data_IF_515986325245
#
_entry.id   IF_515986325245
#
_cell.length_a   1.000
_cell.length_b   1.000
_cell.length_c   1.000
_cell.angle_alpha   90.00
_cell.angle_beta   90.00
_cell.angle_gamma   90.00
#
_symmetry.space_group_name_H-M   'P 1'
#
loop_
_entity.id
_entity.type
_entity.pdbx_description
1 polymer ?
#
# COMPACT_ATOMS: atom_id res chain seq x y z
N UNK A 1 42.06 20.54 2.55
CA UNK A 1 40.63 20.13 2.95
C UNK A 1 40.73 18.94 4.22
N UNK A 2 40.54 19.14 5.56
CA UNK A 2 40.71 18.19 6.39
C UNK A 2 39.68 16.72 6.07
N UNK A 3 40.46 15.67 6.49
CA UNK A 3 39.92 14.01 5.94
C UNK A 3 38.51 14.19 7.18
N UNK A 4 37.32 14.12 6.59
CA UNK A 4 36.19 13.76 7.32
C UNK A 4 35.46 12.73 7.47
N UNK A 5 36.38 11.75 7.19
CA UNK A 5 35.90 9.99 6.74
C UNK A 5 35.99 9.31 7.80
N UNK A 6 36.56 9.95 9.31
CA UNK A 6 36.55 9.22 10.61
C UNK A 6 35.55 10.82 11.28
N UNK A 7 34.83 11.45 10.97
CA UNK A 7 34.42 12.04 11.96
C UNK A 7 32.84 11.78 12.06
N UNK A 8 32.56 12.14 13.45
CA UNK A 8 31.12 11.05 14.16
C UNK A 8 29.77 11.88 13.10
N UNK A 9 29.10 11.38 12.64
CA UNK A 9 28.03 11.88 12.06
C UNK A 9 27.35 13.32 12.92
N UNK A 10 27.53 13.52 14.02
CA UNK A 10 26.88 14.77 14.89
C UNK A 10 27.65 15.84 14.68
N UNK A 11 29.80 15.52 14.36
CA UNK A 11 30.48 16.39 13.64
C UNK A 11 30.27 16.40 12.30
N UNK A 12 29.96 15.73 11.48
CA UNK A 12 29.72 15.57 9.65
C UNK A 12 28.79 16.70 9.76
N UNK A 13 27.62 16.52 10.70
CA UNK A 13 25.83 17.02 10.29
C UNK A 13 26.65 18.19 10.37
N UNK A 14 27.24 18.65 11.56
CA UNK A 14 27.46 20.64 12.01
C UNK A 14 28.52 21.12 11.32
N UNK A 15 29.10 20.61 10.56
CA UNK A 15 30.41 21.41 9.50
C UNK A 15 30.08 21.45 8.17
N UNK A 16 29.17 20.28 7.44
CA UNK A 16 28.82 20.22 6.00
C UNK A 16 27.83 20.90 5.86
N UNK A 17 26.91 20.68 6.95
CA UNK A 17 25.07 21.26 6.35
C UNK A 17 24.78 22.72 6.55
N UNK A 18 25.74 23.65 7.23
CA UNK A 18 25.64 25.30 6.74
C UNK A 18 25.92 25.69 5.76
N UNK A 19 27.12 24.83 4.99
CA UNK A 19 27.62 25.22 3.39
C UNK A 19 27.01 24.75 2.07
N UNK A 20 25.91 24.09 2.78
CA UNK A 20 24.73 23.86 1.59
C UNK A 20 23.58 24.86 1.31
N UNK A 21 24.13 25.70 0.95
CA UNK A 21 23.07 27.00 1.02
C UNK A 21 21.93 27.04 -0.13
N UNK A 22 20.58 26.22 -0.17
CA UNK A 22 19.19 25.95 -0.35
C UNK A 22 18.58 25.66 0.41
N UNK A 23 16.92 25.84 0.17
CA UNK A 23 15.69 25.65 1.22
C UNK A 23 16.05 24.26 2.55
N UNK A 24 15.85 24.65 3.72
CA UNK A 24 16.19 23.88 4.57
C UNK A 24 15.09 23.76 5.31
N UNK A 25 14.95 22.48 6.48
CA UNK A 25 13.93 22.03 7.02
C UNK A 25 14.61 21.45 8.85
N UNK A 26 13.93 22.05 9.41
CA UNK A 26 13.87 21.73 10.67
C UNK A 26 13.55 20.17 11.33
N UNK A 27 14.15 19.10 10.89
CA UNK A 27 13.93 18.30 11.72
C UNK A 27 13.91 18.28 13.03
N UNK A 28 12.61 17.44 13.72
CA UNK A 28 13.19 17.39 15.53
C UNK A 28 12.99 15.87 15.68
N UNK A 29 14.22 15.67 16.39
CA UNK A 29 14.56 13.84 16.73
C UNK A 29 13.82 14.41 18.60
N UNK A 30 12.94 13.43 19.28
CA UNK A 30 12.64 13.45 20.17
C UNK A 30 11.67 14.62 21.13
N UNK A 31 11.20 14.69 21.92
CA UNK A 31 10.54 15.97 22.05
C UNK A 31 10.67 17.12 22.59
N UNK A 32 12.14 17.13 22.64
CA UNK A 32 12.70 17.91 24.01
C UNK A 32 14.12 18.74 23.20
N UNK A 33 15.00 17.91 22.92
CA UNK A 33 16.45 18.31 22.38
C UNK A 33 17.06 18.29 20.85
N UNK A 34 16.71 17.47 20.10
CA UNK A 34 17.35 17.67 18.46
C UNK A 34 17.18 18.35 17.55
N UNK A 35 17.77 19.16 17.26
CA UNK A 35 16.85 20.08 15.66
C UNK A 35 18.11 20.53 15.18
N UNK A 36 17.82 19.30 14.06
CA UNK A 36 18.52 19.40 13.25
C UNK A 36 17.99 20.35 11.82
N UNK A 37 19.37 21.21 11.25
CA UNK A 37 18.76 21.99 10.30
C UNK A 37 18.94 20.83 9.04
N UNK A 38 18.02 20.42 8.08
CA UNK A 38 18.68 19.88 6.98
C UNK A 38 18.29 20.46 5.13
N UNK A 39 19.23 20.40 4.74
CA UNK A 39 19.04 20.46 3.25
C UNK A 39 17.84 20.02 2.77
N UNK A 40 16.50 20.16 2.28
CA UNK A 40 15.13 19.91 1.53
C UNK A 40 16.04 19.05 0.40
N UNK A 41 16.43 19.83 -0.29
CA UNK A 41 16.47 19.15 -1.77
C UNK A 41 17.70 18.09 -1.66
N UNK A 42 18.47 17.58 -1.11
CA UNK A 42 18.93 16.72 -0.09
C UNK A 42 18.13 15.94 0.19
N UNK A 43 17.34 16.08 1.43
CA UNK A 43 15.93 14.65 1.67
C UNK A 43 15.30 14.52 0.53
N UNK A 44 14.76 15.41 -0.48
CA UNK A 44 13.98 14.64 -1.45
C UNK A 44 14.71 13.95 -2.40
N UNK A 45 15.90 14.76 -2.98
CA UNK A 45 17.08 13.24 -3.36
C UNK A 45 17.23 12.24 -3.22
N UNK A 46 17.68 12.08 -1.63
CA UNK A 46 18.03 10.98 -1.38
C UNK A 46 16.61 10.10 -0.24
N UNK A 47 15.82 10.59 -0.10
CA UNK A 47 14.37 9.91 0.14
C UNK A 47 13.20 10.36 -0.37
N UNK A 48 12.59 8.98 -1.39
CA UNK A 48 11.47 8.88 -2.29
C UNK A 48 10.56 9.78 -1.01
N UNK A 49 10.32 9.45 0.36
CA UNK A 49 9.31 9.54 1.41
C UNK A 49 9.70 11.37 1.59
N UNK A 50 10.50 11.84 1.87
CA UNK A 50 10.54 13.13 1.99
C UNK A 50 10.16 14.22 0.57
N UNK A 51 10.87 13.47 -0.55
CA UNK A 51 10.09 14.08 -1.86
C UNK A 51 8.53 14.54 -1.63
N UNK A 52 8.10 13.17 -1.42
CA UNK A 52 6.66 13.37 -1.06
C UNK A 52 5.93 14.35 -0.18
N UNK A 53 6.97 14.23 0.50
CA UNK A 53 6.07 14.98 2.00
C UNK A 53 6.60 16.75 1.33
N UNK A 54 7.12 16.86 0.95
CA UNK A 54 7.68 18.23 0.54
C UNK A 54 7.13 18.94 -0.80
N UNK A 55 6.84 18.18 -1.40
CA UNK A 55 6.12 18.62 -2.73
C UNK A 55 4.91 18.91 -3.34
N UNK A 56 4.31 18.94 -2.62
CA UNK A 56 3.10 19.32 -2.22
C UNK A 56 1.79 17.76 -2.65
N UNK A 57 2.25 16.74 -2.21
CA UNK A 57 1.75 15.18 -2.68
C UNK A 57 1.12 14.88 -1.11
N UNK A 58 1.28 15.65 -0.38
CA UNK A 58 1.01 14.52 1.46
C UNK A 58 -0.65 15.14 1.85
N UNK A 59 -1.14 14.32 0.93
CA UNK A 59 -2.82 14.79 0.96
C UNK A 59 -2.97 13.37 1.93
N UNK A 60 -2.08 12.31 2.22
CA UNK A 60 -1.98 11.34 3.40
C UNK A 60 -1.94 12.90 4.98
N UNK A 61 -1.23 13.09 4.42
CA UNK A 61 -1.02 14.58 6.20
C UNK A 61 -2.08 14.81 6.36
N UNK A 62 -2.88 15.45 5.34
CA UNK A 62 -4.31 16.44 5.59
C UNK A 62 -5.45 15.02 5.94
N UNK A 63 -5.26 14.00 5.53
CA UNK A 63 -6.22 12.86 5.98
C UNK A 63 -5.66 12.24 6.97
N UNK A 64 -4.41 12.04 7.53
CA UNK A 64 -4.18 12.10 9.28
C UNK A 64 -4.22 12.95 9.73
N UNK A 65 -4.52 14.46 9.74
CA UNK A 65 -5.20 15.40 10.33
C UNK A 65 -6.26 15.50 10.81
N UNK A 66 -7.08 14.85 9.56
CA UNK A 66 -8.49 15.18 9.29
C UNK A 66 -9.08 13.62 10.69
N UNK A 67 -8.47 12.91 10.29
CA UNK A 67 -8.29 11.62 11.25
C UNK A 67 -8.12 11.82 12.81
N UNK A 68 -6.62 12.85 13.37
CA UNK A 68 -6.80 12.72 14.74
C UNK A 68 -7.41 13.72 15.06
N UNK A 69 -8.18 14.95 14.02
CA UNK A 69 -9.21 15.96 14.95
C UNK A 69 -10.77 15.38 15.02
N UNK A 70 -11.03 14.65 13.74
CA UNK A 70 -12.59 14.09 13.49
C UNK A 70 -12.67 12.43 13.70
N UNK A 71 -11.85 11.69 14.34
CA UNK A 71 -12.07 10.45 14.15
C UNK A 71 -11.81 9.27 12.79
N UNK A 72 -12.09 10.23 11.53
CA UNK A 72 -12.33 9.98 10.04
C UNK A 72 -11.52 10.56 9.41
N UNK A 73 -11.30 9.84 8.41
CA UNK A 73 -10.35 10.59 7.25
C UNK A 73 -11.55 10.39 6.07
N UNK A 74 -11.25 11.26 4.72
CA UNK A 74 -11.20 11.09 3.29
C UNK A 74 -10.61 11.52 2.29
N UNK A 75 -10.37 11.44 1.45
CA UNK A 75 -9.36 11.30 0.31
C UNK A 75 -10.40 12.86 -0.59
N UNK A 76 -9.51 13.62 -0.82
CA UNK A 76 -10.15 14.47 -2.03
C UNK A 76 -9.83 14.19 -3.35
N UNK A 77 -9.95 12.98 -4.09
CA UNK A 77 -9.61 12.32 -5.11
C UNK A 77 -10.63 11.93 -5.97
N UNK A 78 -10.89 12.27 -7.25
CA UNK A 78 -11.76 11.91 -8.52
C UNK A 78 -11.43 10.37 -8.89
N UNK A 79 -10.24 10.11 -8.66
CA UNK A 79 -10.30 8.78 -9.46
C UNK A 79 -9.71 7.41 -8.52
N UNK A 80 -10.42 6.14 -8.56
CA UNK A 80 -10.14 5.28 -7.82
C UNK A 80 -8.97 4.65 -7.26
N UNK A 81 -8.08 4.65 -8.25
CA UNK A 81 -6.49 4.53 -8.49
C UNK A 81 -5.61 5.31 -7.78
N UNK A 82 -6.11 6.54 -7.15
CA UNK A 82 -5.10 7.68 -6.50
C UNK A 82 -5.31 6.99 -5.51
N UNK A 83 -6.99 6.32 -4.67
CA UNK A 83 -7.10 6.34 -3.45
C UNK A 83 -6.61 5.39 -2.87
N UNK A 84 -6.09 3.99 -3.44
CA UNK A 84 -5.57 3.25 -2.82
C UNK A 84 -3.98 3.74 -2.44
N UNK A 85 -3.79 4.23 -3.36
CA UNK A 85 -2.21 4.44 -3.50
C UNK A 85 -1.69 5.66 -2.13
N UNK A 86 -2.88 6.56 -2.35
CA UNK A 86 -2.88 6.92 -0.94
C UNK A 86 -3.56 6.21 0.44
N UNK A 87 -3.97 5.78 0.44
CA UNK A 87 -4.06 4.41 1.63
C UNK A 87 -3.24 3.79 2.25
N UNK A 88 -2.51 3.48 1.14
CA UNK A 88 -1.20 2.94 1.29
C UNK A 88 -0.43 3.53 2.28
N UNK A 89 -0.04 4.80 1.78
CA UNK A 89 1.12 5.69 2.23
C UNK A 89 0.21 6.65 3.43
N UNK A 90 -0.84 6.98 3.24
CA UNK A 90 -1.26 7.28 4.73
C UNK A 90 -0.93 6.21 5.97
N UNK A 91 -1.12 4.57 5.60
CA UNK A 91 -0.85 3.71 6.50
C UNK A 91 0.52 3.25 6.84
N UNK A 92 1.53 3.55 5.61
CA UNK A 92 2.93 3.69 5.89
C UNK A 92 3.06 4.67 7.04
N UNK A 93 2.63 5.48 6.65
CA UNK A 93 2.86 6.90 7.80
C UNK A 93 2.18 6.21 9.30
N UNK A 94 1.42 6.58 9.08
CA UNK A 94 0.95 5.66 10.41
C UNK A 94 1.38 4.55 11.33
N UNK A 95 1.92 3.83 10.34
CA UNK A 95 3.09 2.90 11.02
C UNK A 95 4.32 3.63 11.61
N UNK A 96 5.23 4.25 10.57
CA UNK A 96 6.46 4.90 10.82
C UNK A 96 5.96 5.98 12.40
N UNK A 97 4.89 6.42 12.35
CA UNK A 97 4.52 6.87 13.65
C UNK A 97 4.19 6.62 15.03
N UNK A 98 4.09 5.10 14.57
CA UNK A 98 3.10 4.06 15.63
C UNK A 98 2.01 4.80 15.91
N UNK A 99 1.24 5.35 14.87
CA UNK A 99 -0.10 5.78 15.01
C UNK A 99 -1.23 4.43 15.37
N UNK A 100 -1.92 4.60 16.30
CA UNK A 100 -2.93 3.73 16.30
C UNK A 100 -4.37 3.98 16.71
N UNK A 101 -5.16 3.02 16.39
CA UNK A 101 -6.65 3.15 15.92
C UNK A 101 -6.94 3.68 14.74
N UNK A 102 -6.41 3.67 13.67
CA UNK A 102 -6.65 4.14 12.46
C UNK A 102 -6.97 2.50 11.88
N UNK A 103 -6.47 1.34 12.08
CA UNK A 103 -6.71 0.48 11.75
C UNK A 103 -7.33 -0.83 10.59
N UNK A 104 -8.70 -0.33 11.75
CA UNK A 104 -9.93 -0.54 10.83
C UNK A 104 -10.47 0.38 9.74
N UNK A 105 -10.07 1.58 9.20
CA UNK A 105 -10.54 2.46 8.89
C UNK A 105 -9.45 2.06 7.60
N UNK A 106 -8.18 2.18 7.73
CA UNK A 106 -7.42 2.05 6.64
C UNK A 106 -6.98 0.02 6.03
N UNK A 107 -7.62 -0.79 6.79
CA UNK A 107 -8.37 -1.71 5.94
C UNK A 107 -9.78 -1.77 5.50
N UNK A 108 -10.69 -0.89 5.99
CA UNK A 108 -11.64 -0.83 5.41
C UNK A 108 -12.10 -0.08 4.10
N UNK A 109 -11.17 1.03 3.45
CA UNK A 109 -11.24 2.01 3.01
C UNK A 109 -11.05 1.20 2.05
N UNK A 110 -9.69 1.12 1.08
CA UNK A 110 -9.59 0.27 -0.25
C UNK A 110 -10.26 -0.46 -0.15
N UNK A 111 -10.86 -1.70 0.64
CA UNK A 111 -11.68 -2.49 -0.08
C UNK A 111 -12.85 -2.10 -0.38
N UNK A 112 -12.94 -0.68 0.12
CA UNK A 112 -14.88 -0.29 -0.33
C UNK A 112 -14.04 0.40 -1.38
N UNK A 113 -12.80 0.54 -1.80
CA UNK A 113 -12.63 1.32 -3.35
C UNK A 113 -12.85 0.36 -4.15
N UNK A 114 -12.28 -1.00 -4.08
CA UNK A 114 -12.38 -1.89 -5.10
C UNK A 114 -13.53 -2.12 -5.17
N UNK A 115 -14.37 -2.74 -4.14
CA UNK A 115 -15.92 -3.22 -4.40
C UNK A 115 -16.76 -2.02 -5.34
N UNK A 116 -16.45 -1.23 -5.44
CA UNK A 116 -16.85 0.21 -6.10
C UNK A 116 -16.71 0.24 -7.20
N UNK A 117 -15.52 -0.14 -7.50
CA UNK A 117 -14.81 -0.37 -9.46
C UNK A 117 -14.64 -1.44 -9.83
N UNK A 118 -15.65 -1.92 -10.11
CA UNK A 118 -16.07 -3.29 -10.75
C UNK A 118 -15.48 -3.01 -12.18
N UNK A 119 -14.74 -4.01 -13.13
CA UNK A 119 -14.00 -3.85 -14.00
C UNK A 119 -15.39 -3.89 -15.34
N UNK A 120 -15.20 -2.97 -16.35
CA UNK A 120 -16.58 -2.97 -17.19
C UNK A 120 -16.04 -4.49 -18.14
N UNK A 121 -17.53 -4.90 -17.90
CA UNK A 121 -17.64 -6.43 -18.62
C UNK A 121 -16.48 -6.71 -19.60
N UNK A 122 -15.56 -7.92 -19.32
CA UNK A 122 -15.70 -8.84 -19.86
C UNK A 122 -16.10 -10.48 -20.20
N UNK A 123 -16.60 -10.44 -21.51
CA UNK A 123 -17.20 -11.66 -21.81
C UNK A 123 -16.66 -12.82 -21.51
N UNK A 124 -16.63 -13.46 -20.41
CA UNK A 124 -15.49 -14.51 -19.68
C UNK A 124 -15.51 -14.56 -18.33
N UNK A 125 -16.60 -14.33 -17.35
CA UNK A 125 -17.25 -15.01 -16.18
C UNK A 125 -15.89 -14.87 -15.27
N UNK A 126 -15.53 -13.28 -14.80
CA UNK A 126 -13.99 -13.40 -13.26
C UNK A 126 -14.58 -11.87 -13.36
N UNK A 127 -15.03 -11.52 -12.94
CA UNK A 127 -14.98 -10.05 -12.24
C UNK A 127 -13.72 -9.70 -11.10
N UNK A 128 -12.63 -8.89 -12.12
CA UNK A 128 -11.72 -8.35 -11.65
C UNK A 128 -11.51 -7.18 -11.12
N UNK A 129 -11.66 -7.52 -9.75
CA UNK A 129 -12.09 -6.49 -8.81
C UNK A 129 -10.56 -5.98 -8.51
N UNK A 130 -9.62 -5.78 -9.77
CA UNK A 130 -8.42 -4.91 -9.91
C UNK A 130 -8.50 -4.52 -10.64
N UNK A 131 -9.37 -3.71 -11.26
CA UNK A 131 -9.53 -2.53 -12.59
C UNK A 131 -8.67 -1.13 -12.15
N UNK A 132 -8.89 -0.95 -10.73
CA UNK A 132 -8.47 0.56 -9.96
C UNK A 132 -7.04 0.01 -9.21
N UNK A 133 -6.58 -0.92 -9.85
CA UNK A 133 -4.87 -1.64 -9.24
C UNK A 133 -3.90 -1.25 -9.61
N UNK A 134 -2.71 -0.79 -9.70
CA UNK A 134 -1.67 -0.61 -10.35
C UNK A 134 -0.21 -1.59 -10.18
N UNK A 135 0.36 -1.87 -10.36
CA UNK A 135 1.81 -2.45 -10.07
C UNK A 135 2.26 -1.79 -9.13
N UNK A 136 1.98 -0.39 -8.68
CA UNK A 136 2.67 0.50 -7.82
C UNK A 136 1.82 0.50 -6.70
N UNK A 137 0.81 0.17 -6.86
CA UNK A 137 -0.22 -0.25 -5.31
C UNK A 137 0.64 -1.77 -4.81
N UNK A 138 0.33 -2.64 -5.25
CA UNK A 138 1.08 -4.01 -4.91
C UNK A 138 2.88 -3.47 -4.62
N UNK A 139 3.58 -3.33 -5.14
CA UNK A 139 5.20 -2.97 -4.87
C UNK A 139 5.05 -2.00 -3.21
N UNK A 140 4.16 -1.18 -3.53
CA UNK A 140 4.64 -0.19 -2.27
C UNK A 140 3.69 -0.64 -1.11
N UNK A 141 2.82 -1.38 -1.06
CA UNK A 141 2.33 -2.59 -0.36
C UNK A 141 3.36 -3.58 0.34
N UNK A 142 4.37 -3.57 -0.44
CA UNK A 142 4.95 -4.63 0.45
C UNK A 142 6.13 -4.02 1.28
N UNK A 143 6.16 -2.84 1.49
CA UNK A 143 6.64 -1.99 2.55
C UNK A 143 5.91 -2.26 3.98
N UNK A 144 4.51 -2.31 3.70
CA UNK A 144 3.77 -2.61 5.29
C UNK A 144 4.21 -3.82 6.07
N UNK A 145 4.55 -4.08 7.09
CA UNK A 145 4.41 -4.89 7.94
C UNK A 145 3.81 -6.55 7.43
N UNK A 146 4.20 -7.00 7.60
CA UNK A 146 4.01 -8.41 7.54
C UNK A 146 2.24 -9.00 8.23
N UNK A 147 1.46 -9.28 7.66
CA UNK A 147 0.16 -9.37 7.86
C UNK A 147 -0.84 -8.32 8.48
N UNK A 148 -0.19 -6.93 7.55
CA UNK A 148 -1.08 -5.68 7.58
C UNK A 148 -2.33 -5.72 7.07
N UNK A 149 -3.15 -5.19 7.03
CA UNK A 149 -4.79 -5.60 6.65
C UNK A 149 -4.99 -5.18 5.13
N UNK A 150 -4.29 -4.00 4.64
CA UNK A 150 -4.25 -3.71 2.79
C UNK A 150 -3.07 -4.74 2.45
N UNK A 151 -2.32 -5.44 2.89
CA UNK A 151 -1.41 -6.49 1.82
C UNK A 151 -2.66 -7.56 1.66
N UNK A 152 -3.37 -8.37 2.79
CA UNK A 152 -4.31 -9.19 2.65
C UNK A 152 -5.93 -8.52 1.75
N UNK A 153 -6.08 -7.64 2.05
CA UNK A 153 -7.39 -6.71 1.04
C UNK A 153 -6.34 -6.97 -0.76
N UNK A 154 -5.37 -6.79 -1.05
CA UNK A 154 -4.78 -6.66 -2.26
C UNK A 154 -4.44 -8.14 -2.86
N UNK A 155 -4.19 -9.14 -2.12
CA UNK A 155 -3.80 -10.19 -2.10
C UNK A 155 -5.16 -10.94 -2.37
N UNK A 156 -6.10 -10.65 -1.73
CA UNK A 156 -7.71 -11.33 -1.99
C UNK A 156 -8.15 -10.80 -3.45
N UNK A 157 -7.89 -9.54 -3.33
CA UNK A 157 -8.37 -8.49 -4.88
C UNK A 157 -8.13 -9.54 -5.64
N UNK A 158 -6.58 -9.84 -6.19
CA UNK A 158 -5.83 -10.45 -7.19
C UNK A 158 -6.06 -11.66 -7.39
N UNK A 159 -6.45 -12.59 -6.26
CA UNK A 159 -6.66 -14.02 -6.38
C UNK A 159 -7.63 -14.42 -7.11
N UNK A 160 -8.69 -13.69 -7.51
CA UNK A 160 -9.52 -14.28 -9.01
C UNK A 160 -8.74 -14.04 -9.91
N UNK A 161 -8.08 -13.18 -10.62
CA UNK A 161 -7.54 -12.90 -11.46
C UNK A 161 -6.41 -13.63 -11.56
N UNK A 162 -5.45 -14.07 -10.57
CA UNK A 162 -4.53 -15.11 -10.42
C UNK A 162 -4.90 -16.44 -10.72
N UNK A 163 -6.20 -16.86 -10.30
CA UNK A 163 -6.72 -18.77 -10.43
C UNK A 163 -6.81 -18.55 -11.57
N UNK A 164 -7.66 -17.45 -12.50
CA UNK A 164 -8.88 -17.72 -13.41
C UNK A 164 -7.91 -17.34 -14.89
N UNK A 165 -7.05 -16.50 -14.88
CA UNK A 165 -6.29 -15.94 -15.91
C UNK A 165 -5.01 -16.76 -16.10
N UNK A 166 -5.04 -17.15 -17.14
CA UNK A 166 -2.80 -17.89 -17.71
C UNK A 166 -2.04 -16.60 -17.68
N UNK A 167 -2.43 -15.13 -17.98
CA UNK A 167 -1.61 -14.13 -17.87
C UNK A 167 -2.38 -13.17 -16.77
N UNK A 168 -2.69 -13.34 -15.28
CA UNK A 168 -2.53 -12.64 -14.98
C UNK A 168 -1.50 -11.21 -14.83
N UNK A 169 -2.40 -9.58 -14.47
CA UNK A 169 -2.15 -8.66 -14.90
C UNK A 169 -0.59 -8.14 -14.02
N UNK A 170 -0.60 -9.22 -12.34
CA UNK A 170 0.00 -8.89 -11.35
C UNK A 170 1.07 -9.96 -11.00
N UNK A 171 1.17 -10.98 -12.07
CA UNK A 171 1.61 -12.49 -12.06
C UNK A 171 3.20 -12.27 -12.00
N UNK A 172 3.77 -11.15 -12.71
CA UNK A 172 5.51 -10.84 -12.58
C UNK A 172 5.43 -10.52 -11.05
N UNK A 173 4.97 -9.63 -10.24
CA UNK A 173 5.14 -8.93 -9.17
C UNK A 173 5.03 -10.27 -8.23
N UNK A 174 4.13 -11.31 -8.16
CA UNK A 174 4.26 -12.44 -7.44
C UNK A 174 5.34 -13.03 -7.33
N UNK A 175 6.25 -12.52 -8.59
CA UNK A 175 7.27 -13.53 -8.61
C UNK A 175 8.73 -12.76 -8.15
N UNK A 176 8.41 -11.57 -8.26
CA UNK A 176 9.81 -10.43 -8.26
C UNK A 176 9.59 -9.73 -6.98
N UNK A 177 8.07 -10.06 -6.34
CA UNK A 177 8.19 -9.43 -4.72
C UNK A 177 7.55 -10.49 -4.14
N UNK A 178 8.66 -11.15 -3.09
CA UNK A 178 8.13 -12.37 -2.29
C UNK A 178 7.68 -12.18 -1.54
N UNK A 179 7.66 -11.40 -0.80
CA UNK A 179 6.65 -10.59 0.41
C UNK A 179 4.63 -10.52 0.12
N UNK A 180 4.60 -10.10 -1.78
CA UNK A 180 3.10 -10.13 -2.10
C UNK A 180 3.41 -11.80 -2.05
N UNK A 181 3.94 -12.58 -3.42
CA UNK A 181 3.94 -14.03 -3.86
C UNK A 181 3.35 -14.43 -2.43
N UNK A 182 3.75 -14.16 -1.49
CA UNK A 182 3.88 -15.08 -0.54
C UNK A 182 2.38 -14.59 0.66
N UNK A 183 1.63 -13.50 0.70
CA UNK A 183 0.47 -12.95 0.86
C UNK A 183 -1.02 -13.66 0.35
N UNK A 184 -0.11 -13.48 -1.28
CA UNK A 184 -1.23 -14.23 -2.54
C UNK A 184 -1.52 -16.13 -2.25
N UNK A 185 -0.20 -16.41 -1.84
CA UNK A 185 0.02 -17.63 -1.38
C UNK A 185 -1.03 -18.24 0.00
N UNK A 186 -0.91 -17.25 0.91
CA UNK A 186 -1.68 -17.46 2.09
C UNK A 186 -3.43 -17.35 1.63
N UNK A 187 -3.73 -16.13 0.41
CA UNK A 187 -4.95 -16.50 0.35
C UNK A 187 -5.64 -17.37 -0.59
N UNK A 188 -4.77 -17.87 -1.50
CA UNK A 188 -4.73 -19.06 -2.31
C UNK A 188 -5.01 -20.39 -1.70
N UNK A 189 -4.28 -20.52 -0.28
CA UNK A 189 -4.50 -21.30 0.72
C UNK A 189 -5.68 -21.51 1.90
N UNK A 190 -6.25 -20.10 1.83
CA UNK A 190 -7.53 -19.58 2.10
C UNK A 190 -8.82 -20.40 1.56
N UNK A 191 -8.56 -19.78 0.43
CA UNK A 191 -9.80 -20.32 -0.94
C UNK A 191 -9.83 -21.53 -1.08
N UNK A 192 -8.45 -22.49 -0.96
CA UNK A 192 -8.61 -23.14 -1.20
C UNK A 192 -9.44 -24.68 -0.10
N UNK A 193 -8.97 -23.87 1.39
CA UNK A 193 -9.55 -24.64 2.65
C UNK A 193 -11.40 -24.30 2.48
N UNK A 194 -12.01 -23.23 1.52
CA UNK A 194 -13.04 -22.88 1.96
C UNK A 194 -13.77 -23.35 0.32
N UNK A 195 -13.20 -24.47 -0.36
CA UNK A 195 -13.86 -25.09 -1.17
C UNK A 195 -14.73 -25.39 -1.06
N UNK A 196 -15.86 -25.25 -2.03
CA UNK A 196 -17.04 -26.05 -2.25
C UNK A 196 -17.34 -26.60 -3.79
N UNK A 197 -17.84 -28.10 -3.60
CA UNK A 197 -18.60 -28.62 -4.70
C UNK A 197 -19.66 -28.83 -5.04
N UNK A 198 -20.12 -28.22 -5.98
CA UNK A 198 -21.12 -28.06 -6.88
C UNK A 198 -21.34 -29.08 -8.55
N UNK A 199 -22.53 -29.86 -8.17
CA UNK A 199 -22.51 -31.07 -9.53
C UNK A 199 -21.94 -30.29 -10.67
N UNK A 200 -21.89 -29.11 -10.54
CA UNK A 200 -21.48 -28.07 -11.99
C UNK A 200 -20.77 -27.44 -11.63
N UNK A 201 -20.18 -26.90 -10.66
CA UNK A 201 -19.44 -25.90 -10.32
C UNK A 201 -18.29 -25.97 -9.25
N UNK A 202 -17.15 -25.27 -8.93
CA UNK A 202 -16.15 -25.22 -7.74
C UNK A 202 -15.93 -23.85 -6.98
N UNK A 203 -16.81 -23.55 -6.70
CA UNK A 203 -16.76 -22.40 -5.51
C UNK A 203 -15.87 -22.27 -4.23
N UNK A 204 -15.83 -20.49 -3.83
CA UNK A 204 -15.35 -20.10 -2.98
C UNK A 204 -15.97 -19.25 -2.40
N UNK A 205 -15.21 -19.50 -1.12
CA UNK A 205 -16.21 -17.76 -0.35
C UNK A 205 -14.86 -16.81 -0.52
N UNK A 206 -15.78 -15.72 -1.12
CA UNK A 206 -14.58 -14.77 -1.97
C UNK A 206 -14.65 -13.48 -0.08
N UNK A 207 -13.47 -13.59 -0.15
CA UNK A 207 -13.19 -12.81 1.36
C UNK A 207 -13.15 -11.49 1.27
N UNK A 208 -13.20 -10.52 0.16
CA UNK A 208 -13.53 -9.13 0.10
C UNK A 208 -14.68 -9.03 0.16
N UNK A 209 -16.17 -9.62 -0.01
CA UNK A 209 -17.52 -9.33 -0.34
C UNK A 209 -18.23 -10.36 0.74
N UNK A 210 -17.29 -11.67 1.25
CA UNK A 210 -18.51 -12.21 1.41
C UNK A 210 -18.99 -13.82 0.64
N UNK A 211 -19.14 -13.15 -0.65
CA UNK A 211 -20.31 -13.78 -1.44
C UNK A 211 -19.11 -14.92 -2.11
N UNK A 212 -19.95 -16.23 -2.96
CA UNK A 212 -19.73 -17.54 -3.53
C UNK A 212 -18.89 -17.34 -4.69
N UNK A 213 -17.59 -17.32 -5.38
CA UNK A 213 -17.24 -17.25 -6.23
C UNK A 213 -16.54 -18.38 -6.90
N UNK A 214 -16.96 -18.52 -8.72
CA UNK A 214 -16.67 -20.20 -9.07
C UNK A 214 -15.03 -19.84 -9.55
N UNK A 215 -14.38 -20.31 -9.09
CA UNK A 215 -12.85 -20.91 -9.21
C UNK A 215 -12.94 -22.21 -10.61
N UNK A 216 -14.37 -22.37 -10.88
CA UNK A 216 -13.72 -23.91 -12.20
C UNK A 216 -15.67 -24.14 -12.65
N UNK A 217 -15.94 -24.37 -13.75
CA UNK A 217 -17.58 -24.88 -14.28
C UNK A 217 -16.59 -26.25 -15.06
N UNK A 218 -17.75 -27.47 -14.01
CA UNK A 218 -17.30 -28.36 -15.13
C UNK A 218 -18.33 -28.34 -16.19
N UNK A 219 -17.85 -29.03 -17.38
CA UNK A 219 -18.75 -29.42 -18.61
C UNK A 219 -19.39 -30.46 -18.24
N UNK A 220 -20.85 -30.35 -18.78
CA UNK A 220 -21.86 -31.20 -18.31
C UNK A 220 -21.41 -32.41 -20.05
N UNK A 221 -21.54 -33.60 -19.65
CA UNK A 221 -20.99 -34.35 -20.46
C UNK A 221 -22.91 -34.64 -21.87
#
# INVERSE_FOLDING_TARGET
MSDMSEASAKHFARSIIPLYHNACVTIRISSIEYKYKVSKDLLCRESTYFSAMFEDKFKDFEAFLQWLYLGKFKFDLDEPEHHIAATIELARFADMCNVTGMQIQIGRYPKDILIASPCPDYEGGGGVDTYCLTSQDIISATFLPQGHEIRRILAAATLSGYLLCENHKFAEEAREYPTYGFDLLQEVGLALKGLRFDRKRVIHKYHLTGDNRNIYQFRSL
#
